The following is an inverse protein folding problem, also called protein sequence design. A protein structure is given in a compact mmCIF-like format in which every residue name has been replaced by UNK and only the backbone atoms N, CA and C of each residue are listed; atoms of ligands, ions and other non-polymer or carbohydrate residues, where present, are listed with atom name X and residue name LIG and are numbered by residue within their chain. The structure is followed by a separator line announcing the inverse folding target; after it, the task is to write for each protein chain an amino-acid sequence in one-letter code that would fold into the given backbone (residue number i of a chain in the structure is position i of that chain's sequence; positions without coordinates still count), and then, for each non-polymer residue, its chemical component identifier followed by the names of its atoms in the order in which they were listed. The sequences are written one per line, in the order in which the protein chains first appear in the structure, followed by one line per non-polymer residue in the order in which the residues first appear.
data_IF_034522928605
#
_entry.id   IF_034522928605
#
_cell.length_a   1.000
_cell.length_b   1.000
_cell.length_c   1.000
_cell.angle_alpha   90.00
_cell.angle_beta   90.00
_cell.angle_gamma   90.00
#
_symmetry.space_group_name_H-M   'P 1'
#
loop_
_entity.id
_entity.type
_entity.pdbx_description
1 polymer ?
#
# COMPACT_ATOMS: atom_id res chain seq x y z
N UNK A 1 -47.37 11.18 -22.35
CA UNK A 1 -46.08 10.44 -21.33
C UNK A 1 -46.44 10.58 -20.40
N UNK A 2 -46.51 9.30 -19.79
CA UNK A 2 -46.83 10.05 -18.64
C UNK A 2 -45.39 10.31 -17.43
N UNK A 3 -45.22 11.10 -16.53
CA UNK A 3 -43.83 11.78 -16.06
C UNK A 3 -43.20 10.27 -15.11
N UNK A 4 -42.39 10.16 -15.83
CA UNK A 4 -41.43 9.36 -15.02
C UNK A 4 -41.39 9.90 -13.49
N UNK A 5 -42.10 9.42 -12.52
CA UNK A 5 -41.58 9.56 -11.22
C UNK A 5 -40.02 9.43 -11.17
N UNK A 6 -39.71 10.50 -10.41
CA UNK A 6 -38.26 10.58 -10.32
C UNK A 6 -37.73 9.80 -8.64
N UNK A 7 -37.56 8.66 -9.00
CA UNK A 7 -37.42 7.77 -8.01
C UNK A 7 -36.49 8.22 -7.07
N UNK A 8 -36.71 8.69 -5.61
CA UNK A 8 -35.30 9.27 -4.79
C UNK A 8 -35.30 8.44 -4.14
N UNK A 9 -34.54 8.26 -3.30
CA UNK A 9 -33.72 7.69 -2.23
C UNK A 9 -32.87 8.26 -1.36
N UNK A 10 -32.89 8.46 0.15
CA UNK A 10 -32.01 8.81 1.37
C UNK A 10 -30.65 9.07 0.56
N UNK A 11 -29.90 10.03 1.15
CA UNK A 11 -28.34 9.84 0.13
C UNK A 11 -27.51 8.93 1.63
N UNK A 12 -27.58 8.60 2.39
CA UNK A 12 -26.75 7.97 3.58
C UNK A 12 -27.26 6.27 2.81
N UNK A 13 -28.27 5.90 1.69
CA UNK A 13 -28.50 4.67 1.50
C UNK A 13 -28.25 4.82 0.30
N UNK A 14 -28.17 5.74 -0.57
CA UNK A 14 -27.72 5.85 -2.00
C UNK A 14 -26.08 5.47 -2.30
N UNK A 15 -25.57 6.43 -1.14
CA UNK A 15 -23.58 5.87 -1.56
C UNK A 15 -23.52 4.56 -0.68
N UNK A 16 -24.14 3.81 -0.27
CA UNK A 16 -23.73 2.61 0.25
C UNK A 16 -24.34 1.35 -0.91
N UNK A 17 -25.37 2.08 -1.58
CA UNK A 17 -26.11 0.96 -2.86
C UNK A 17 -24.86 1.21 -3.85
N UNK A 18 -23.97 2.24 -4.43
CA UNK A 18 -23.61 2.81 -5.37
C UNK A 18 -22.15 2.29 -5.05
N UNK A 19 -21.63 1.63 -3.50
CA UNK A 19 -20.91 1.55 -2.92
C UNK A 19 -19.32 2.23 -2.63
N UNK A 20 -19.64 3.59 -2.50
CA UNK A 20 -19.50 4.70 -2.76
C UNK A 20 -19.24 4.80 -0.89
N UNK A 21 -19.15 4.11 -0.50
CA UNK A 21 -19.19 4.15 0.79
C UNK A 21 -19.37 2.32 2.03
N UNK A 22 -18.77 2.02 2.58
CA UNK A 22 -18.53 1.24 2.96
C UNK A 22 -19.66 0.56 4.29
N UNK A 23 -20.56 1.71 4.50
CA UNK A 23 -21.87 1.31 5.36
C UNK A 23 -22.34 2.87 5.65
N UNK A 24 -23.88 2.40 6.05
CA UNK A 24 -24.33 3.17 6.48
C UNK A 24 -24.04 4.42 7.51
N UNK A 25 -23.41 4.06 8.71
CA UNK A 25 -22.71 4.55 9.72
C UNK A 25 -21.74 5.59 9.10
N UNK A 26 -20.72 4.70 8.08
CA UNK A 26 -19.48 5.98 7.65
C UNK A 26 -20.18 6.73 6.77
N UNK A 27 -21.45 6.32 5.96
CA UNK A 27 -21.92 7.40 4.91
C UNK A 27 -22.71 8.34 5.79
N UNK A 28 -22.92 8.56 7.01
CA UNK A 28 -23.58 9.41 7.94
C UNK A 28 -22.29 10.36 8.69
N UNK A 29 -21.21 9.89 8.86
CA UNK A 29 -19.97 10.89 9.24
C UNK A 29 -19.45 11.49 8.33
N UNK A 30 -19.37 11.03 6.93
CA UNK A 30 -18.95 12.19 5.69
C UNK A 30 -19.96 12.51 5.86
N UNK A 31 -21.46 12.80 5.80
CA UNK A 31 -22.39 13.79 5.43
C UNK A 31 -22.29 14.76 6.44
N UNK A 32 -22.27 14.48 7.53
CA UNK A 32 -21.99 15.44 8.85
C UNK A 32 -20.82 16.13 8.64
N UNK A 33 -19.37 15.70 8.24
CA UNK A 33 -17.86 16.07 7.68
C UNK A 33 -18.07 16.82 6.27
N UNK A 34 -19.46 17.16 6.05
CA UNK A 34 -19.39 18.29 4.75
C UNK A 34 -18.72 17.47 3.43
N UNK A 35 -18.02 16.36 3.67
CA UNK A 35 -17.37 15.49 2.77
C UNK A 35 -18.36 15.03 1.30
N UNK A 36 -19.39 14.91 1.54
CA UNK A 36 -20.20 14.00 0.06
C UNK A 36 -20.70 15.84 -0.59
N UNK A 37 -20.98 15.36 -2.00
CA UNK A 37 -21.44 16.22 -2.95
C UNK A 37 -22.43 15.70 -3.59
N UNK A 38 -23.82 16.63 -4.05
CA UNK A 38 -24.75 15.90 -5.04
C UNK A 38 -25.13 17.26 -5.56
N UNK A 39 -25.24 17.14 -7.07
CA UNK A 39 -25.16 17.58 -8.25
C UNK A 39 -24.13 19.12 -8.04
N UNK A 40 -23.04 18.86 -7.31
CA UNK A 40 -21.97 20.44 -7.32
C UNK A 40 -22.30 20.85 -5.85
N UNK A 41 -23.20 20.51 -5.39
CA UNK A 41 -23.76 20.92 -4.09
C UNK A 41 -23.17 20.40 -2.64
N UNK A 42 -22.75 20.94 -1.21
CA UNK A 42 -22.73 19.72 -0.40
C UNK A 42 -23.65 19.84 0.59
N UNK A 43 -23.77 18.44 1.03
CA UNK A 43 -25.05 17.64 1.75
C UNK A 43 -24.73 17.26 2.74
N UNK A 44 -25.31 17.67 3.92
CA UNK A 44 -24.60 17.26 5.18
C UNK A 44 -25.33 16.43 5.75
N UNK A 45 -27.15 16.36 5.31
CA UNK A 45 -28.11 15.37 6.11
C UNK A 45 -28.57 14.34 5.39
N UNK A 46 -27.89 13.14 6.92
CA UNK A 46 -28.02 11.89 6.18
C UNK A 46 -29.34 11.13 5.39
N UNK A 47 -30.55 12.17 6.09
CA UNK A 47 -32.19 11.87 5.48
C UNK A 47 -32.37 12.28 4.17
N UNK A 48 -31.52 13.07 3.43
CA UNK A 48 -31.73 14.00 2.22
C UNK A 48 -31.96 13.06 1.04
N UNK A 49 -33.51 12.96 0.56
CA UNK A 49 -33.92 12.47 -0.53
C UNK A 49 -33.08 12.69 -1.81
N UNK A 50 -32.61 12.42 -2.60
CA UNK A 50 -32.00 12.64 -3.62
C UNK A 50 -32.28 12.11 -4.97
N UNK A 51 -32.28 12.11 -6.43
CA UNK A 51 -32.97 11.27 -7.17
C UNK A 51 -31.98 9.95 -7.69
N UNK A 52 -32.44 9.24 -8.04
CA UNK A 52 -31.20 7.93 -8.04
C UNK A 52 -30.36 7.87 -8.72
N UNK A 53 -30.35 8.80 -10.12
CA UNK A 53 -29.40 9.18 -11.06
C UNK A 53 -28.73 10.40 -10.69
N UNK A 54 -28.35 11.15 -9.61
CA UNK A 54 -27.93 12.60 -9.36
C UNK A 54 -26.41 11.96 -9.34
N UNK A 55 -25.77 13.20 -9.47
CA UNK A 55 -24.05 13.11 -9.59
C UNK A 55 -23.52 12.75 -8.53
N UNK A 56 -23.32 11.92 -7.28
CA UNK A 56 -22.99 11.62 -5.90
C UNK A 56 -21.64 11.21 -6.10
N UNK A 57 -20.40 12.52 -5.27
CA UNK A 57 -19.23 12.16 -5.24
C UNK A 57 -18.88 12.48 -3.49
N UNK A 58 -17.93 11.87 -3.08
CA UNK A 58 -17.75 12.11 -1.57
C UNK A 58 -16.18 12.33 -1.77
N UNK A 59 -15.85 13.82 -1.56
CA UNK A 59 -15.08 13.83 -1.40
C UNK A 59 -13.80 13.84 -0.20
N UNK A 60 -12.56 13.45 -0.79
CA UNK A 60 -11.69 12.66 0.19
C UNK A 60 -12.04 10.90 -0.38
N UNK A 61 -12.58 10.30 -1.10
CA UNK A 61 -13.04 8.64 -1.30
C UNK A 61 -13.14 8.39 -3.01
N UNK A 62 -12.76 9.64 -3.73
CA UNK A 62 -12.28 9.82 -5.33
C UNK A 62 -11.06 8.61 -5.03
N UNK A 63 -10.80 7.76 -4.75
CA UNK A 63 -9.74 6.99 -5.09
C UNK A 63 -10.01 5.65 -5.75
N UNK A 64 -9.45 5.04 -6.61
CA UNK A 64 -10.26 3.65 -6.92
C UNK A 64 -9.75 2.76 -6.36
N UNK A 65 -9.67 2.72 -4.55
CA UNK A 65 -8.40 1.33 -4.22
C UNK A 65 -9.47 1.71 -2.83
N UNK A 66 -9.69 0.29 -1.92
CA UNK A 66 -10.24 0.09 -0.59
C UNK A 66 -9.59 1.36 0.44
N UNK A 67 -8.77 1.85 -0.33
CA UNK A 67 -7.54 2.61 0.86
C UNK A 67 -6.89 3.84 0.28
N UNK A 68 -6.48 4.85 0.68
CA UNK A 68 -5.74 5.74 0.24
C UNK A 68 -4.24 5.05 0.19
N UNK A 69 -3.64 4.25 0.69
CA UNK A 69 -2.46 3.27 0.45
C UNK A 69 -2.73 2.90 -1.01
N UNK A 70 -3.51 2.62 -1.76
CA UNK A 70 -3.44 2.40 -2.95
C UNK A 70 -2.92 3.26 -3.73
N UNK A 71 -3.65 4.72 -3.55
CA UNK A 71 -3.27 6.15 -3.99
C UNK A 71 -1.45 6.36 -4.08
N UNK A 72 -0.86 5.83 -3.14
CA UNK A 72 0.27 5.91 -2.95
C UNK A 72 1.19 4.98 -3.49
N UNK A 73 0.63 3.59 -3.61
CA UNK A 73 1.52 2.72 -4.72
C UNK A 73 1.28 3.22 -5.84
N UNK A 74 0.12 3.33 -6.10
CA UNK A 74 -0.15 3.63 -8.04
C UNK A 74 1.20 4.77 -8.07
N UNK A 75 1.06 5.95 -7.38
CA UNK A 75 2.00 6.83 -7.72
C UNK A 75 3.60 6.73 -7.58
N UNK A 76 3.75 5.67 -7.01
CA UNK A 76 5.16 5.28 -7.02
C UNK A 76 5.59 4.51 -8.06
N UNK A 77 4.58 3.35 -8.41
CA UNK A 77 4.56 2.42 -9.74
C UNK A 77 4.56 2.93 -10.81
N UNK A 78 4.05 4.51 -11.07
CA UNK A 78 3.86 5.24 -12.48
C UNK A 78 5.36 6.20 -12.24
N UNK A 79 5.63 6.52 -10.86
CA UNK A 79 6.71 7.25 -11.29
C UNK A 79 8.29 6.43 -11.59
N UNK A 80 8.17 5.48 -11.03
CA UNK A 80 9.44 4.11 -11.54
C UNK A 80 9.10 3.49 -12.31
N UNK A 81 8.26 3.46 -13.42
CA UNK A 81 7.76 3.39 -14.45
C UNK A 81 7.89 4.26 -15.89
N UNK A 82 7.69 5.24 -15.23
CA UNK A 82 8.60 6.49 -16.33
C UNK A 82 10.11 6.94 -16.05
N UNK A 83 10.66 6.19 -15.33
CA UNK A 83 12.10 6.47 -15.39
C UNK A 83 13.00 6.05 -16.47
N UNK A 84 13.23 6.58 -17.20
CA UNK A 84 13.88 6.27 -18.84
C UNK A 84 15.48 5.36 -18.49
N UNK A 85 15.86 5.83 -17.33
CA UNK A 85 17.32 5.08 -16.98
C UNK A 85 16.55 3.65 -16.39
N UNK A 86 15.69 3.41 -15.68
CA UNK A 86 15.61 2.23 -14.42
C UNK A 86 14.67 0.75 -15.65
N UNK A 87 14.89 -0.02 -15.62
CA UNK A 87 14.52 -1.47 -15.67
C UNK A 87 12.92 -1.62 -15.86
N UNK A 88 11.98 -1.43 -16.60
CA UNK A 88 10.53 -1.44 -16.56
C UNK A 88 9.99 -2.53 -15.39
N UNK A 89 9.61 -2.00 -14.52
CA UNK A 89 8.88 -2.29 -13.43
C UNK A 89 7.38 -2.72 -13.98
N UNK A 90 7.32 -3.88 -14.00
CA UNK A 90 6.32 -4.40 -14.97
C UNK A 90 5.40 -5.53 -13.22
N UNK A 91 4.14 -5.36 -13.13
CA UNK A 91 3.32 -5.46 -12.15
C UNK A 91 2.35 -6.88 -13.08
N UNK A 92 1.86 -6.65 -14.05
CA UNK A 92 0.99 -7.92 -14.86
C UNK A 92 1.59 -9.41 -14.89
N UNK A 93 1.08 -10.12 -14.42
CA UNK A 93 1.37 -11.81 -14.08
C UNK A 93 2.48 -12.06 -13.09
N UNK A 94 2.41 -10.83 -12.17
CA UNK A 94 3.62 -11.69 -11.34
C UNK A 94 2.59 -12.19 -9.70
N UNK A 95 3.64 -13.23 -9.07
CA UNK A 95 3.40 -13.06 -7.66
C UNK A 95 4.00 -12.07 -6.85
N UNK A 96 3.06 -12.00 -6.11
CA UNK A 96 3.36 -10.46 -5.36
C UNK A 96 2.71 -10.59 -3.75
N UNK A 97 3.46 -10.14 -2.73
CA UNK A 97 3.04 -9.98 -1.68
C UNK A 97 2.98 -8.86 -0.73
N UNK A 98 2.19 -8.22 -0.04
CA UNK A 98 1.89 -7.21 0.27
C UNK A 98 2.03 -7.10 2.16
N UNK A 99 3.41 -6.69 2.38
CA UNK A 99 3.50 -6.61 3.85
C UNK A 99 2.82 -5.49 4.43
N UNK A 100 2.15 -5.84 5.48
CA UNK A 100 1.27 -4.48 5.99
C UNK A 100 -0.04 -4.63 5.56
N UNK A 101 -0.70 -5.48 4.87
CA UNK A 101 -2.02 -5.09 4.10
C UNK A 101 -2.51 -4.51 4.62
N UNK A 102 -3.25 -4.32 6.12
CA UNK A 102 -4.25 -3.81 6.69
C UNK A 102 -5.23 -3.79 5.74
N UNK A 103 -6.42 -2.78 5.17
CA UNK A 103 -7.56 -3.03 4.80
C UNK A 103 -7.75 -3.45 3.15
N UNK A 104 -6.19 -3.01 2.81
CA UNK A 104 -6.21 -3.77 1.34
C UNK A 104 -5.51 -2.92 0.21
N UNK A 105 -4.92 -1.72 0.67
CA UNK A 105 -4.80 -0.73 -0.63
C UNK A 105 -3.96 -0.80 -1.72
N UNK A 106 -2.99 -1.50 -1.04
CA UNK A 106 -1.71 -1.73 -2.34
C UNK A 106 -2.02 -2.97 -2.98
N UNK A 107 -2.76 -4.55 -1.86
CA UNK A 107 -2.99 -5.32 -2.37
C UNK A 107 -4.57 -4.97 -3.71
N UNK A 108 -5.38 -4.48 -3.13
CA UNK A 108 -6.03 -3.32 -4.60
C UNK A 108 -5.22 -2.79 -5.76
N UNK A 109 -4.40 -2.12 -5.38
CA UNK A 109 -3.37 -1.52 -6.78
C UNK A 109 -2.66 -2.51 -7.34
N UNK A 110 -2.23 -3.52 -6.61
CA UNK A 110 -1.40 -4.89 -7.40
C UNK A 110 -2.58 -5.53 -8.23
N UNK A 111 -3.61 -6.05 -7.80
CA UNK A 111 -4.70 -6.85 -8.02
C UNK A 111 -5.39 -6.03 -9.40
N UNK A 112 -5.31 -4.65 -9.38
CA UNK A 112 -6.10 -3.34 -10.55
C UNK A 112 -4.78 -3.28 -11.61
N UNK A 113 -3.66 -3.80 -11.08
CA UNK A 113 -2.28 -3.79 -12.73
C UNK A 113 -1.76 -5.06 -12.92
N UNK A 114 -2.92 -6.11 -13.31
CA UNK A 114 -3.05 -7.59 -13.33
C UNK A 114 -1.98 -8.74 -12.42
N UNK A 115 -1.48 -7.93 -11.20
CA UNK A 115 -0.84 -9.09 -10.55
C UNK A 115 -1.78 -10.85 -10.28
N UNK A 116 -0.97 -11.73 -10.90
CA UNK A 116 -1.30 -13.25 -10.32
C UNK A 116 -1.56 -13.47 -9.77
N UNK A 117 -0.94 -13.07 -8.69
CA UNK A 117 -1.46 -13.85 -6.98
C UNK A 117 -1.01 -12.67 -5.90
N UNK A 118 -1.80 -12.44 -5.30
CA UNK A 118 -1.20 -11.20 -4.16
C UNK A 118 -1.15 -12.51 -2.61
N UNK A 119 -0.30 -12.42 -1.87
CA UNK A 119 -0.04 -12.93 -0.54
C UNK A 119 0.10 -11.93 0.53
N UNK A 120 -1.14 -11.49 1.22
CA UNK A 120 -1.66 -10.38 1.77
C UNK A 120 -1.30 -10.82 2.99
N UNK A 121 -0.26 -10.62 3.80
CA UNK A 121 0.46 -10.59 5.19
C UNK A 121 0.14 -9.22 6.20
N UNK A 122 -0.46 -9.82 7.20
CA UNK A 122 -1.24 -8.25 8.28
C UNK A 122 -0.59 -9.07 9.73
N UNK A 123 0.16 -8.29 10.64
CA UNK A 123 -0.33 -8.61 11.96
C UNK A 123 -1.72 -8.54 12.69
N UNK A 124 -2.20 -8.04 12.30
CA UNK A 124 -3.73 -8.18 12.63
C UNK A 124 -4.65 -9.30 12.30
N UNK A 125 -6.17 -9.00 12.68
CA UNK A 125 -6.87 -10.42 12.08
C UNK A 125 -8.13 -9.46 11.16
N UNK A 126 -8.69 -9.82 10.01
CA UNK A 126 -9.37 -9.73 9.44
C UNK A 126 -9.79 -8.20 9.13
N UNK A 127 -8.36 -7.58 8.95
CA UNK A 127 -8.46 -6.05 8.66
C UNK A 127 -9.18 -6.18 7.11
N UNK A 128 -8.94 -6.52 5.83
CA UNK A 128 -8.57 -6.93 4.75
C UNK A 128 -10.06 -6.47 4.28
N UNK A 129 -10.27 -5.58 3.31
CA UNK A 129 -11.80 -5.32 2.90
C UNK A 129 -12.31 -6.73 2.09
N UNK A 130 -13.41 -6.56 2.12
CA UNK A 130 -14.29 -8.45 2.11
C UNK A 130 -13.96 -8.73 0.59
N UNK A 131 -14.18 -7.55 -0.33
CA UNK A 131 -13.85 -8.02 -1.71
C UNK A 131 -12.30 -8.28 -2.43
N UNK A 132 -11.58 -7.86 -1.32
CA UNK A 132 -10.21 -8.72 -1.46
C UNK A 132 -9.82 -9.86 -1.01
N UNK A 133 -10.52 -9.79 0.68
CA UNK A 133 -10.50 -11.04 1.14
C UNK A 133 -11.74 -12.46 0.75
N UNK A 134 -11.96 -12.21 -0.43
CA UNK A 134 -12.90 -12.93 -1.34
C UNK A 134 -12.36 -13.05 -2.63
N UNK A 135 -11.50 -12.50 -3.01
CA UNK A 135 -10.74 -12.42 -4.70
C UNK A 135 -9.75 -13.54 -4.35
N UNK A 136 -10.14 -14.64 -5.77
CA UNK A 136 -9.54 -15.91 -5.69
C UNK A 136 -7.66 -15.84 -5.88
N UNK A 137 -7.46 -14.37 -6.32
CA UNK A 137 -6.14 -13.94 -6.58
C UNK A 137 -5.18 -13.74 -5.12
N UNK A 138 -6.01 -13.98 -4.32
CA UNK A 138 -5.53 -13.06 -2.70
C UNK A 138 -5.26 -14.22 -1.91
N UNK A 139 -4.03 -14.28 -1.26
CA UNK A 139 -3.92 -15.90 0.03
C UNK A 139 -3.70 -14.76 1.19
N UNK A 140 -4.82 -14.81 2.29
CA UNK A 140 -4.55 -13.68 2.98
C UNK A 140 -3.55 -14.76 4.43
N UNK A 141 -2.98 -13.71 4.96
CA UNK A 141 -1.68 -14.78 6.07
C UNK A 141 -2.12 -13.17 7.26
N UNK A 142 -3.24 -13.61 7.62
CA UNK A 142 -3.62 -13.06 9.02
C UNK A 142 -2.89 -13.45 10.15
N UNK A 143 -2.42 -12.38 11.20
CA UNK A 143 -1.32 -12.53 12.32
C UNK A 143 -0.03 -13.48 12.19
N UNK A 144 0.17 -12.47 11.28
CA UNK A 144 1.41 -13.24 10.56
C UNK A 144 2.82 -11.98 10.57
N UNK A 145 3.37 -12.33 11.48
CA UNK A 145 4.49 -11.37 11.47
C UNK A 145 5.71 -11.64 10.57
N UNK A 146 6.15 -11.37 9.33
CA UNK A 146 6.86 -11.50 8.51
C UNK A 146 8.32 -11.34 8.92
N UNK A 147 8.90 -11.29 9.95
CA UNK A 147 10.00 -11.81 11.12
C UNK A 147 9.90 -12.81 11.33
N UNK A 148 9.18 -13.37 11.49
CA UNK A 148 8.74 -15.06 12.14
C UNK A 148 7.98 -15.70 11.02
N UNK A 149 7.85 -15.06 9.98
CA UNK A 149 6.94 -15.88 8.56
C UNK A 149 7.78 -17.07 8.31
N UNK A 150 7.29 -18.00 8.27
CA UNK A 150 8.04 -19.26 7.27
C UNK A 150 7.82 -18.93 5.76
N UNK A 151 8.97 -19.18 4.88
CA UNK A 151 8.82 -19.19 3.62
C UNK A 151 7.56 -20.52 3.09
N UNK A 152 7.63 -21.44 3.63
CA UNK A 152 6.80 -22.48 3.77
C UNK A 152 5.31 -22.02 3.81
N UNK A 153 4.90 -21.09 4.49
CA UNK A 153 3.60 -20.63 4.35
C UNK A 153 3.09 -19.49 3.22
N UNK A 154 3.75 -19.52 2.37
CA UNK A 154 4.18 -18.25 1.43
C UNK A 154 3.85 -19.64 0.31
N UNK A 155 4.93 -20.72 0.17
CA UNK A 155 4.48 -21.92 -0.58
C UNK A 155 5.05 -21.72 -1.97
N UNK A 156 5.61 -20.23 -2.45
CA UNK A 156 5.89 -20.01 -3.89
C UNK A 156 7.03 -18.87 -3.80
N UNK A 157 7.83 -18.66 -4.76
CA UNK A 157 8.76 -17.71 -4.98
C UNK A 157 7.67 -16.77 -5.45
N UNK A 158 8.35 -15.06 -4.59
CA UNK A 158 7.40 -14.21 -4.63
C UNK A 158 8.95 -12.75 -5.57
N UNK A 159 7.64 -12.30 -6.92
CA UNK A 159 8.46 -11.94 -7.81
C UNK A 159 8.42 -10.31 -7.68
N UNK A 160 7.49 -10.03 -6.77
CA UNK A 160 7.38 -8.45 -6.41
C UNK A 160 6.80 -8.27 -4.34
N UNK A 161 7.46 -7.58 -4.07
CA UNK A 161 6.97 -7.11 -2.63
C UNK A 161 6.55 -5.41 -2.47
N UNK A 162 5.74 -5.48 -1.68
CA UNK A 162 5.21 -3.79 -1.48
C UNK A 162 5.44 -4.06 -0.10
N UNK A 163 5.88 -3.11 1.02
CA UNK A 163 5.63 -3.19 2.51
C UNK A 163 5.15 -1.72 2.61
N UNK A 164 4.09 -1.72 3.52
CA UNK A 164 3.68 -0.62 4.42
C UNK A 164 3.17 -0.81 5.69
N UNK A 165 4.44 -1.06 6.62
CA UNK A 165 4.28 -1.04 7.76
C UNK A 165 4.30 -0.22 8.49
N UNK A 166 3.25 -0.21 9.68
CA UNK A 166 3.60 0.80 11.16
C UNK A 166 4.23 0.81 11.90
N UNK A 167 4.52 1.59 12.80
CA UNK A 167 4.78 1.03 14.14
C UNK A 167 6.46 -0.02 14.13
N UNK A 168 7.14 0.31 13.03
CA UNK A 168 8.40 -0.35 12.63
C UNK A 168 9.14 0.24 12.12
N UNK A 169 10.46 0.22 12.12
CA UNK A 169 11.76 0.30 11.38
C UNK A 169 11.47 -0.57 10.07
N UNK A 170 12.11 -0.33 8.97
CA UNK A 170 12.56 -1.20 7.72
C UNK A 170 13.91 -1.63 7.81
N UNK A 171 14.28 -1.43 8.61
CA UNK A 171 15.73 -2.17 9.44
C UNK A 171 15.30 -3.41 10.44
N UNK A 172 13.85 -3.24 10.49
CA UNK A 172 13.92 -4.34 11.48
C UNK A 172 12.74 -5.91 10.39
N UNK A 173 12.38 -5.10 9.34
CA UNK A 173 11.46 -6.17 8.61
C UNK A 173 12.54 -6.38 7.32
N UNK A 174 13.07 -5.93 6.80
CA UNK A 174 13.85 -6.05 5.29
C UNK A 174 14.87 -7.16 5.28
N UNK A 175 15.58 -7.58 7.05
CA UNK A 175 16.26 -8.67 6.45
C UNK A 175 15.43 -9.70 6.72
N UNK A 176 14.51 -9.94 6.52
CA UNK A 176 13.37 -11.07 6.74
C UNK A 176 12.59 -11.48 5.00
N UNK A 177 12.61 -10.23 4.16
CA UNK A 177 12.18 -10.35 3.37
C UNK A 177 12.63 -11.23 2.32
N UNK A 178 14.00 -11.17 2.21
CA UNK A 178 15.14 -11.78 0.98
C UNK A 178 14.44 -13.66 0.85
N UNK A 179 14.40 -14.48 2.15
CA UNK A 179 13.99 -15.46 2.38
C UNK A 179 12.25 -15.80 1.67
N UNK A 180 12.19 -14.81 0.72
CA UNK A 180 10.24 -15.09 0.05
C UNK A 180 10.87 -14.71 -0.98
N UNK A 181 11.76 -14.16 -1.60
CA UNK A 181 11.68 -13.62 -3.20
C UNK A 181 12.49 -14.67 -3.94
N UNK A 182 11.88 -14.85 -4.73
CA UNK A 182 12.48 -15.16 -6.47
C UNK A 182 14.51 -14.24 -6.62
N UNK A 183 14.92 -14.53 -7.18
CA UNK A 183 16.05 -13.77 -7.73
C UNK A 183 15.44 -13.04 -9.18
N UNK A 184 15.95 -11.57 -8.76
CA UNK A 184 15.34 -10.65 -9.39
C UNK A 184 14.13 -10.22 -9.07
N UNK A 185 13.62 -10.37 -8.02
CA UNK A 185 12.51 -10.00 -7.72
C UNK A 185 12.44 -8.46 -7.17
N UNK A 186 11.77 -7.62 -7.39
CA UNK A 186 11.30 -6.04 -7.17
C UNK A 186 10.95 -5.83 -5.42
N UNK A 187 11.45 -5.10 -4.84
CA UNK A 187 10.22 -4.61 -3.33
C UNK A 187 10.34 -2.98 -3.59
N UNK A 188 9.42 -2.97 -3.50
CA UNK A 188 8.42 -1.11 -3.15
C UNK A 188 8.41 -0.79 -1.40
N UNK A 189 8.87 -0.46 -1.23
CA UNK A 189 9.02 -0.29 0.41
C UNK A 189 8.62 1.57 0.95
N UNK A 190 7.72 1.31 1.67
CA UNK A 190 7.38 2.61 1.67
C UNK A 190 8.03 3.17 3.15
N UNK A 191 8.93 3.79 3.48
CA UNK A 191 9.75 5.11 4.67
C UNK A 191 9.05 5.68 5.38
N UNK A 192 8.59 5.79 6.56
CA UNK A 192 7.83 6.57 7.17
C UNK A 192 8.90 6.78 8.35
N UNK A 193 9.22 8.46 8.12
CA UNK A 193 10.05 8.92 8.95
C UNK A 193 10.11 8.83 10.48
N UNK A 194 8.59 8.72 10.48
CA UNK A 194 7.97 8.87 12.24
C UNK A 194 8.79 7.68 12.75
N UNK A 195 8.72 6.33 12.37
CA UNK A 195 9.18 5.25 12.63
C UNK A 195 10.46 4.46 11.89
N UNK A 196 11.43 5.34 11.47
CA UNK A 196 12.72 5.29 11.31
C UNK A 196 14.20 6.18 12.41
N UNK A 197 13.50 6.94 12.11
CA UNK A 197 14.15 7.84 13.63
C UNK A 197 13.85 7.78 14.95
N UNK A 198 15.41 8.05 15.35
CA UNK A 198 15.21 7.82 17.24
C UNK A 198 13.91 9.01 17.95
N UNK A 199 13.08 8.50 18.30
CA UNK A 199 11.71 9.31 19.05
C UNK A 199 12.11 10.28 19.36
N UNK A 200 13.44 10.65 19.85
CA UNK A 200 13.56 12.19 20.35
C UNK A 200 13.74 13.21 19.19
N UNK A 201 13.72 12.71 17.80
CA UNK A 201 13.46 13.87 16.53
C UNK A 201 12.33 13.96 15.80
N UNK A 202 11.18 13.00 16.47
CA UNK A 202 9.91 13.17 16.39
C UNK A 202 9.27 14.32 16.91
N UNK A 203 9.18 14.98 16.09
CA UNK A 203 8.24 16.29 17.03
C UNK A 203 6.43 16.04 17.56
N UNK A 204 6.08 16.95 18.10
CA UNK A 204 4.60 16.86 18.42
C UNK A 204 3.16 16.41 17.51
N UNK A 205 2.47 15.27 17.95
CA UNK A 205 1.79 14.93 16.94
C UNK A 205 2.88 13.89 16.34
N UNK A 206 4.02 12.96 16.57
CA UNK A 206 4.22 12.08 15.71
C UNK A 206 4.42 12.44 14.29
N UNK A 207 5.35 13.85 14.27
CA UNK A 207 5.46 14.25 12.77
C UNK A 207 6.65 14.95 12.63
N UNK A 208 7.33 14.39 11.44
CA UNK A 208 8.78 14.82 11.29
C UNK A 208 8.38 16.28 10.36
N UNK A 209 8.94 17.14 11.05
CA UNK A 209 8.83 18.12 10.21
C UNK A 209 10.43 18.85 9.60
N UNK A 210 11.26 18.30 10.00
CA UNK A 210 12.70 18.54 9.24
C UNK A 210 13.24 17.83 8.42
N UNK A 211 13.83 19.01 7.57
CA UNK A 211 13.89 17.82 6.04
C UNK A 211 15.23 17.15 6.06
N UNK A 212 16.19 17.62 6.90
CA UNK A 212 17.53 16.63 7.34
C UNK A 212 16.95 15.47 7.72
N UNK A 213 15.82 15.40 9.32
CA UNK A 213 15.49 14.33 9.91
C UNK A 213 15.05 13.21 8.52
N UNK A 214 14.15 14.05 7.64
CA UNK A 214 13.52 13.11 6.54
C UNK A 214 14.68 12.70 5.34
N UNK A 215 15.82 13.27 5.28
CA UNK A 215 16.93 12.47 4.21
C UNK A 215 17.49 11.55 5.19
N UNK A 216 17.71 11.41 6.52
CA UNK A 216 18.26 10.59 7.51
C UNK A 216 17.22 9.11 7.50
N UNK A 217 16.04 9.48 7.51
CA UNK A 217 15.25 8.21 7.47
C UNK A 217 15.34 7.61 6.28
N UNK A 218 15.41 8.58 5.17
CA UNK A 218 15.30 7.66 3.85
C UNK A 218 16.69 6.78 3.81
N UNK A 219 17.38 7.52 4.12
CA UNK A 219 18.78 6.92 4.24
C UNK A 219 19.40 5.75 4.97
N UNK A 220 18.69 5.80 6.14
CA UNK A 220 18.87 4.54 7.26
C UNK A 220 17.83 3.15 6.71
N UNK A 221 17.08 3.54 5.87
CA UNK A 221 15.81 2.30 5.21
C UNK A 221 17.08 2.01 3.88
N UNK A 222 17.60 3.20 3.29
CA UNK A 222 18.51 2.11 2.18
C UNK A 222 19.42 1.57 2.67
N UNK A 223 20.18 2.25 3.77
CA UNK A 223 21.18 1.35 4.10
C UNK A 223 21.17 -0.10 4.66
N UNK A 224 19.65 0.29 5.37
CA UNK A 224 19.02 -1.29 6.17
C UNK A 224 18.66 -2.56 4.68
N UNK A 225 18.04 -2.22 3.51
CA UNK A 225 17.86 -2.49 2.35
C UNK A 225 19.54 -3.24 2.01
N UNK A 226 20.50 -2.24 2.00
CA UNK A 226 21.67 -3.27 1.56
C UNK A 226 22.19 -3.41 2.41
N UNK A 227 22.68 -3.63 3.72
CA UNK A 227 22.61 -4.57 4.57
C UNK A 227 21.86 -5.59 4.88
N UNK A 228 21.13 -6.05 3.95
CA UNK A 228 19.49 -6.90 3.63
C UNK A 228 20.30 -7.88 2.45
N UNK A 229 21.32 -7.06 1.48
CA UNK A 229 21.43 -7.33 -0.07
C UNK A 229 20.85 -7.28 -1.03
N UNK A 230 19.78 -6.08 -0.32
CA UNK A 230 18.71 -5.75 -1.69
C UNK A 230 19.86 -4.50 -2.28
N UNK A 231 19.62 -4.60 -3.78
CA UNK A 231 20.10 -3.22 -4.31
C UNK A 231 19.08 -2.10 -4.39
N UNK A 232 19.52 -0.93 -4.19
CA UNK A 232 18.60 0.41 -4.22
C UNK A 232 18.51 1.04 -5.80
N UNK A 233 17.83 0.83 -6.39
CA UNK A 233 17.44 1.18 -7.87
C UNK A 233 16.91 2.87 -7.83
N UNK A 234 15.64 3.11 -6.98
CA UNK A 234 15.65 4.46 -7.31
C UNK A 234 14.62 5.20 -5.66
N UNK A 235 14.14 6.36 -5.79
CA UNK A 235 13.57 6.48 -4.50
C UNK A 235 12.22 7.46 -5.15
N UNK A 236 11.28 7.94 -4.62
CA UNK A 236 10.36 8.68 -4.36
C UNK A 236 9.44 8.83 -3.53
N UNK A 237 8.97 10.38 -3.69
CA UNK A 237 8.21 10.67 -2.59
C UNK A 237 6.94 10.14 -2.51
N UNK A 238 5.95 9.89 -1.71
CA UNK A 238 4.52 9.34 -1.73
C UNK A 238 3.82 10.64 -2.32
N UNK A 239 2.78 10.49 -3.48
CA UNK A 239 2.07 11.49 -4.40
C UNK A 239 0.85 12.03 -2.98
N UNK A 240 0.61 11.44 -1.69
CA UNK A 240 -0.14 11.69 -0.28
C UNK A 240 0.66 11.41 0.77
N UNK A 241 0.26 12.88 1.21
CA UNK A 241 0.70 12.22 3.28
C UNK A 241 0.10 10.99 4.00
N UNK A 242 0.51 10.75 4.88
CA UNK A 242 0.33 10.16 5.73
C UNK A 242 -0.58 10.36 6.53
N UNK A 243 -1.30 9.28 7.51
CA UNK A 243 -2.35 9.87 8.25
C UNK A 243 -2.28 11.01 8.86
N UNK A 244 -1.38 11.13 9.40
CA UNK A 244 -0.79 11.93 10.55
C UNK A 244 -0.01 13.11 10.41
N UNK A 245 -0.17 13.11 8.57
CA UNK A 245 0.49 14.63 7.41
C UNK A 245 1.77 14.27 7.28
N UNK A 246 2.80 13.22 7.86
CA UNK A 246 4.21 13.46 7.38
C UNK A 246 4.24 12.67 6.27
N UNK A 247 4.99 13.82 5.75
CA UNK A 247 5.73 12.97 4.35
C UNK A 247 6.84 12.09 4.41
N UNK A 248 6.39 11.06 3.33
CA UNK A 248 6.80 9.57 3.35
C UNK A 248 7.48 9.11 1.61
N UNK A 249 8.14 8.50 1.52
CA UNK A 249 9.02 7.99 0.35
C UNK A 249 8.75 6.63 0.43
N UNK A 250 8.90 6.41 -1.21
CA UNK A 250 9.01 5.01 -1.36
C UNK A 250 10.34 4.90 -1.52
N UNK A 251 11.17 3.74 -1.44
CA UNK A 251 12.47 3.05 -2.24
C UNK A 251 12.14 2.16 -3.01
N UNK A 252 12.45 2.03 -4.48
CA UNK A 252 12.64 0.48 -5.20
C UNK A 252 14.05 -0.10 -5.07
N UNK A 253 14.00 -1.34 -4.63
CA UNK A 253 14.91 -2.41 -4.27
C UNK A 253 14.91 -3.34 -5.34
N UNK A 254 16.11 -4.11 -5.19
CA UNK A 254 15.67 -5.22 -6.04
C UNK A 254 16.68 -6.25 -5.55
N UNK A 255 16.36 -7.56 -5.27
CA UNK A 255 16.80 -8.86 -4.44
C UNK A 255 17.60 -9.36 -5.96
N UNK A 256 19.19 -9.58 -6.20
CA UNK A 256 20.20 -10.22 -7.36
C UNK A 256 20.01 -11.57 -6.82
N UNK A 257 19.50 -11.81 -5.76
CA UNK A 257 19.43 -13.40 -5.62
C UNK A 257 20.55 -13.48 -4.54
N UNK A 258 20.72 -15.27 -3.84
CA UNK A 258 21.80 -15.08 -3.29
C UNK A 258 23.15 -15.41 -4.03
N UNK A 259 24.45 -14.47 -3.06
CA UNK A 259 25.10 -14.34 -3.78
C UNK A 259 25.57 -15.98 -3.60
N UNK A 260 26.45 -16.33 -4.92
CA UNK A 260 26.94 -17.51 -4.73
C UNK A 260 28.10 -17.21 -3.97
N UNK A 261 28.62 -18.53 -2.88
CA UNK A 261 29.75 -18.80 -1.92
C UNK A 261 31.12 -18.29 -3.36
N UNK A 262 31.80 -17.34 -3.36
CA UNK A 262 32.92 -17.25 -4.11
C UNK A 262 33.78 -18.84 -4.13
N UNK A 263 33.51 -19.42 -5.21
CA UNK A 263 34.39 -20.67 -5.51
C UNK A 263 35.79 -20.80 -4.51
N UNK A 264 35.27 -21.79 -4.17
CA UNK A 264 37.20 -22.41 -3.64
C UNK A 264 37.77 -22.09 -5.10
N UNK A 265 38.81 -21.81 -4.99
CA UNK A 265 40.38 -21.83 -5.88
C UNK A 265 40.38 -23.19 -5.95
N UNK A 266 40.70 -24.13 -6.41
CA UNK A 266 41.16 -25.49 -6.83
C UNK A 266 42.81 -25.25 -6.38
N UNK A 267 43.32 -25.53 -4.77
CA UNK A 267 44.11 -25.67 -4.69
C UNK A 267 44.80 -26.70 -5.28
N UNK A 268 46.29 -25.98 -5.92
CA UNK A 268 47.59 -26.88 -6.87
C UNK A 268 47.72 -28.26 -6.33
N UNK A 269 46.98 -29.17 -6.89
CA UNK A 269 47.49 -30.58 -6.17
C UNK A 269 49.52 -31.19 -6.50
N UNK A 270 49.87 -31.67 -5.53
CA UNK A 270 51.38 -31.28 -5.09
C UNK A 270 52.00 -32.03 -6.19
#
# INVERSE_FOLDING_TARGET
MPAVAERRQRIDRLLVDRGLVESRTRAQALLIAGAVVVDGQRVDKAGALVALDADVRVRGHDHPYVSRGGVKLQGALEHFSAAASSPSLVIEGRVAMDIGASTGGFTDCLLQRGALRVHAVDVGYGQLAWKLASDARVVVHDRSNIRTLEPTRIGEPVELCVIDCSFIALAKVLPSVPAFLAPGADVIALVKPQFELDPARVGKGGIVRDDDDRRDALAAAEAAAAASGLVVLDHCESPIAGKTGNREWFTWLRWPGPIAPAGRVPSPTP
#
